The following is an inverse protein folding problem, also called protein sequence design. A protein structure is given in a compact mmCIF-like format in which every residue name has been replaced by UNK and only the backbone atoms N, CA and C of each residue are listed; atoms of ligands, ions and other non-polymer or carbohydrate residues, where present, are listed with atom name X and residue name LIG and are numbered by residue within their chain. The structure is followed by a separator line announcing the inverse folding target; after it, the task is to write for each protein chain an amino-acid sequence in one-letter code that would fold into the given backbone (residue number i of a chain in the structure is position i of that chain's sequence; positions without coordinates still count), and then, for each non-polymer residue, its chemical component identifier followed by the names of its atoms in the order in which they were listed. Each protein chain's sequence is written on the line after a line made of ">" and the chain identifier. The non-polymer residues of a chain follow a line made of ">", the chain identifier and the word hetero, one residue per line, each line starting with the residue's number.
data_IF_244063575259
#
_entry.id   IF_244063575259
#
_cell.length_a   1.000
_cell.length_b   1.000
_cell.length_c   1.000
_cell.angle_alpha   90.00
_cell.angle_beta   90.00
_cell.angle_gamma   90.00
#
_symmetry.space_group_name_H-M   'P 1'
#
loop_
_entity.id
_entity.type
_entity.pdbx_description
1 polymer ?
#
# COMPACT_ATOMS: atom_id res chain seq x y z
N UNK A 1 3.76 5.78 -23.83
CA UNK A 1 3.07 5.09 -23.16
C UNK A 1 4.41 4.67 -21.90
N UNK A 2 4.62 4.43 -20.52
CA UNK A 2 5.32 3.80 -20.12
C UNK A 2 4.92 2.84 -19.54
N UNK A 3 5.92 1.78 -19.55
CA UNK A 3 5.86 0.01 -19.49
C UNK A 3 4.98 -0.37 -18.54
N UNK A 4 5.43 0.22 -17.09
CA UNK A 4 4.78 -0.02 -15.77
C UNK A 4 5.35 0.78 -14.58
N UNK A 5 3.92 1.24 -13.55
CA UNK A 5 4.26 1.37 -12.42
C UNK A 5 3.82 0.71 -11.42
N UNK A 6 4.71 0.67 -10.11
CA UNK A 6 4.34 -0.27 -9.01
C UNK A 6 4.11 0.69 -7.78
N UNK A 7 2.74 1.01 -7.43
CA UNK A 7 2.70 1.89 -6.33
C UNK A 7 2.64 0.71 -4.76
N UNK A 8 3.04 1.54 -3.78
CA UNK A 8 3.35 0.86 -2.92
C UNK A 8 2.98 0.94 -1.54
N UNK A 9 1.88 0.71 -0.94
CA UNK A 9 1.81 0.55 0.76
C UNK A 9 3.07 0.73 1.66
N UNK A 10 3.21 1.39 1.85
CA UNK A 10 4.52 1.48 3.36
C UNK A 10 4.16 0.39 4.31
N UNK A 11 2.87 1.06 4.93
CA UNK A 11 2.14 0.24 6.21
C UNK A 11 2.06 -1.23 5.78
N UNK A 12 1.79 -1.53 4.90
CA UNK A 12 1.45 -2.99 4.40
C UNK A 12 2.85 -3.83 4.65
N UNK A 13 3.78 -2.88 3.86
CA UNK A 13 5.54 -3.48 3.91
C UNK A 13 5.83 -3.75 5.06
N UNK A 14 5.87 -2.44 5.99
CA UNK A 14 6.42 -2.56 7.33
C UNK A 14 5.50 -3.04 8.12
N UNK A 15 4.54 -3.52 8.31
CA UNK A 15 3.56 -4.51 9.73
C UNK A 15 4.13 -5.86 9.10
N UNK A 16 4.21 -6.10 7.41
CA UNK A 16 4.59 -7.72 6.50
C UNK A 16 6.02 -7.71 7.79
N UNK A 17 6.97 -7.10 7.44
CA UNK A 17 8.43 -7.00 7.87
C UNK A 17 8.28 -7.27 9.17
N UNK A 18 7.68 -6.51 10.20
CA UNK A 18 7.98 -6.37 11.56
C UNK A 18 7.42 -7.85 11.94
N UNK A 19 6.39 -8.15 11.29
CA UNK A 19 5.92 -9.75 12.10
C UNK A 19 5.69 -10.70 11.02
N UNK A 20 6.59 -11.21 9.87
CA UNK A 20 6.68 -12.37 9.65
C UNK A 20 7.91 -12.90 10.12
N UNK A 21 7.66 -14.26 10.02
CA UNK A 21 8.66 -15.17 10.46
C UNK A 21 10.36 -14.95 9.91
N UNK A 22 10.38 -14.78 8.96
CA UNK A 22 11.71 -13.89 8.43
C UNK A 22 12.41 -12.99 8.77
N UNK A 23 11.64 -11.74 8.70
CA UNK A 23 12.00 -10.42 9.00
C UNK A 23 11.81 -9.90 10.96
N UNK A 24 10.76 -10.67 11.30
CA UNK A 24 10.78 -9.73 12.95
C UNK A 24 11.48 -9.82 13.76
N UNK A 25 12.71 -10.63 13.88
CA UNK A 25 13.97 -10.98 14.32
C UNK A 25 15.08 -9.87 13.85
N UNK A 26 14.69 -9.28 12.77
CA UNK A 26 16.08 -8.68 12.36
C UNK A 26 16.00 -7.52 13.24
N UNK A 27 17.31 -6.76 13.64
CA UNK A 27 17.41 -6.05 14.37
C UNK A 27 19.11 -5.49 14.51
N UNK A 28 19.12 -3.90 14.71
CA UNK A 28 19.91 -2.84 14.24
C UNK A 28 20.26 -1.85 15.37
N UNK A 29 21.59 -3.00 16.32
CA UNK A 29 21.60 -2.23 17.59
C UNK A 29 20.53 -2.10 18.82
N UNK A 30 20.06 -3.33 18.83
CA UNK A 30 18.88 -3.73 19.56
C UNK A 30 17.12 -3.55 18.59
N UNK A 31 17.54 -2.44 18.27
CA UNK A 31 16.39 -1.68 17.57
C UNK A 31 15.51 -2.87 16.32
N UNK A 32 14.27 -2.63 16.28
CA UNK A 32 13.37 -3.95 15.33
C UNK A 32 13.50 -3.18 14.17
N UNK A 33 14.36 -3.68 13.14
CA UNK A 33 14.40 -2.98 11.75
C UNK A 33 13.51 -3.84 10.53
N UNK A 34 12.94 -5.35 11.22
CA UNK A 34 12.28 -5.47 10.21
C UNK A 34 11.63 -5.14 8.94
N UNK A 35 10.76 -4.22 9.62
CA UNK A 35 9.87 -3.32 8.74
C UNK A 35 10.85 -2.55 7.56
N UNK A 36 11.55 -1.81 8.22
CA UNK A 36 12.08 -0.63 7.58
C UNK A 36 12.91 -1.40 6.51
N UNK A 37 13.72 -2.79 6.57
CA UNK A 37 14.40 -3.78 6.08
C UNK A 37 13.33 -4.34 4.42
N UNK A 38 12.11 -4.28 5.34
CA UNK A 38 11.73 -5.50 4.14
C UNK A 38 11.07 -4.04 3.15
N UNK A 39 10.35 -3.07 3.46
CA UNK A 39 9.79 -2.12 2.56
C UNK A 39 11.23 -1.54 1.75
N UNK A 40 12.34 -1.73 1.97
CA UNK A 40 13.90 -1.30 1.14
C UNK A 40 13.81 -2.26 0.42
N UNK A 41 13.99 -3.42 0.43
CA UNK A 41 13.80 -4.60 -0.35
C UNK A 41 13.07 -4.36 -1.12
N UNK A 42 11.71 -4.24 -1.00
CA UNK A 42 10.53 -4.50 -2.02
C UNK A 42 10.92 -3.30 -2.94
N UNK A 43 10.76 -1.78 -2.27
CA UNK A 43 11.27 -0.93 -3.67
C UNK A 43 12.39 -1.11 -4.29
N UNK A 44 13.61 -1.95 -3.66
CA UNK A 44 14.66 -1.84 -4.61
C UNK A 44 13.66 -3.24 -5.89
N UNK A 45 13.43 -4.21 -5.65
CA UNK A 45 12.89 -5.13 -6.29
C UNK A 45 11.93 -4.42 -7.23
N UNK A 46 11.44 -3.36 -6.98
CA UNK A 46 10.34 -3.28 -7.53
C UNK A 46 11.22 -1.99 -8.88
N UNK A 47 11.53 -1.41 -8.51
CA UNK A 47 12.66 -0.45 -9.46
C UNK A 47 13.76 -1.82 -10.04
N UNK A 48 14.08 -2.39 -9.81
CA UNK A 48 14.53 -3.33 -10.53
C UNK A 48 13.87 -3.84 -11.49
N UNK A 49 12.68 -4.05 -11.62
CA UNK A 49 11.65 -4.65 -12.78
C UNK A 49 11.31 -3.17 -13.74
N UNK A 50 12.60 -2.66 -13.75
CA UNK A 50 12.50 -1.45 -15.06
C UNK A 50 10.65 -0.89 -14.89
N UNK A 51 10.39 -0.33 -13.97
CA UNK A 51 9.26 -0.05 -13.18
C UNK A 51 9.69 1.08 -12.95
N UNK A 52 8.45 2.17 -13.12
CA UNK A 52 7.98 3.70 -12.13
C UNK A 52 7.81 2.81 -10.34
N UNK A 53 8.06 3.69 -9.62
CA UNK A 53 7.63 3.61 -8.62
C UNK A 53 7.20 4.37 -7.84
N UNK A 54 5.77 4.39 -6.80
CA UNK A 54 5.50 5.06 -5.78
C UNK A 54 5.32 4.89 -4.83
N UNK A 55 6.14 4.99 -3.77
CA UNK A 55 5.32 4.76 -2.39
C UNK A 55 4.57 5.91 -1.60
N UNK A 56 3.41 4.83 -0.75
CA UNK A 56 2.38 5.87 -0.50
C UNK A 56 2.13 5.60 1.30
N UNK A 57 2.12 7.21 1.96
CA UNK A 57 2.42 6.97 2.96
C UNK A 57 1.17 7.24 4.08
N UNK A 58 0.47 6.56 4.80
CA UNK A 58 -0.68 7.16 5.97
C UNK A 58 -0.56 8.36 6.62
N UNK A 59 -0.92 9.29 7.01
CA UNK A 59 -1.31 10.18 7.70
C UNK A 59 -2.00 10.41 8.68
N UNK A 60 -2.34 11.39 9.39
CA UNK A 60 -3.35 11.47 10.27
C UNK A 60 -5.24 11.36 9.75
N UNK A 61 -5.92 10.61 9.32
CA UNK A 61 -6.65 10.55 8.56
C UNK A 61 -7.85 11.56 9.22
N UNK A 62 -8.12 12.84 8.20
CA UNK A 62 -9.82 13.39 8.86
C UNK A 62 -11.16 12.43 8.60
N UNK A 63 -11.05 11.74 8.51
CA UNK A 63 -12.28 10.68 8.67
C UNK A 63 -12.36 10.58 9.78
N UNK A 64 -11.41 10.16 10.84
CA UNK A 64 -11.64 10.07 12.69
C UNK A 64 -11.90 11.56 13.16
N UNK A 65 -12.55 12.65 12.60
CA UNK A 65 -12.64 14.19 12.49
C UNK A 65 -14.29 14.21 12.22
N UNK A 66 -14.63 13.26 11.51
CA UNK A 66 -15.94 12.86 10.91
C UNK A 66 -16.88 11.77 11.60
N UNK A 67 -16.46 10.66 12.33
CA UNK A 67 -16.87 9.67 13.05
C UNK A 67 -16.18 9.62 14.54
N UNK A 68 -16.79 9.63 15.41
CA UNK A 68 -16.25 9.53 16.68
C UNK A 68 -16.04 8.15 16.88
N UNK A 69 -14.98 7.36 17.22
CA UNK A 69 -14.42 5.79 17.27
C UNK A 69 -13.92 5.30 15.82
N UNK A 70 -13.84 6.07 14.45
CA UNK A 70 -13.42 5.62 13.13
C UNK A 70 -12.48 5.10 13.78
N UNK A 71 -11.85 3.61 13.57
CA UNK A 71 -10.85 2.91 13.92
C UNK A 71 -10.04 3.24 15.50
N UNK A 72 -11.14 3.37 16.33
CA UNK A 72 -10.67 3.37 17.56
C UNK A 72 -10.64 2.21 18.30
N UNK A 73 -9.65 1.87 18.78
CA UNK A 73 -9.10 0.35 19.22
C UNK A 73 -8.18 0.15 18.43
N UNK A 74 -7.67 0.31 17.33
CA UNK A 74 -6.32 -0.13 16.70
C UNK A 74 -5.46 0.28 17.17
N UNK A 75 -4.62 -0.91 17.81
CA UNK A 75 -3.49 -0.56 18.30
C UNK A 75 -2.05 -0.33 17.87
N UNK A 76 -1.70 1.29 18.02
CA UNK A 76 -0.49 1.98 17.34
C UNK A 76 0.93 1.31 18.06
N UNK A 77 1.25 0.42 17.28
CA UNK A 77 2.60 0.46 17.47
C UNK A 77 3.75 0.69 16.99
N UNK A 78 4.18 1.53 18.33
CA UNK A 78 4.90 2.65 17.91
C UNK A 78 6.51 2.48 17.57
N UNK A 79 6.66 0.58 17.91
CA UNK A 79 8.11 0.73 16.47
C UNK A 79 7.68 0.39 15.36
N UNK A 80 6.57 0.46 14.52
CA UNK A 80 5.91 0.11 13.36
C UNK A 80 6.26 1.97 12.97
N UNK A 81 5.10 2.69 13.71
CA UNK A 81 5.41 4.23 13.88
C UNK A 81 6.55 4.92 13.00
N UNK A 82 7.55 4.45 14.31
CA UNK A 82 9.24 4.65 14.36
C UNK A 82 9.52 4.72 12.71
N UNK A 83 9.28 3.05 12.09
CA UNK A 83 10.13 2.68 11.25
C UNK A 83 9.32 3.55 9.88
N UNK A 84 8.11 3.65 9.99
CA UNK A 84 7.33 4.29 8.54
C UNK A 84 8.25 5.09 8.29
N UNK A 85 8.36 6.51 9.82
CA UNK A 85 9.15 7.95 9.45
C UNK A 85 10.62 8.03 8.73
N UNK A 86 11.24 6.84 9.36
CA UNK A 86 12.83 6.72 8.89
C UNK A 86 12.30 6.79 7.51
N UNK A 87 11.74 5.36 7.23
CA UNK A 87 10.90 5.37 5.90
C UNK A 87 11.08 6.25 5.23
N UNK A 88 10.51 7.01 5.35
CA UNK A 88 9.75 8.24 4.26
C UNK A 88 11.30 9.21 4.68
N UNK A 89 11.78 9.14 5.15
CA UNK A 89 12.98 10.70 4.98
C UNK A 89 14.21 9.62 4.46
N UNK A 90 14.44 8.47 4.64
CA UNK A 90 15.11 8.30 4.39
C UNK A 90 14.86 7.48 2.07
N UNK A 91 13.97 7.32 2.38
CA UNK A 91 12.83 7.03 0.29
C UNK A 91 13.11 8.84 -0.29
N UNK A 92 12.92 9.56 0.61
CA UNK A 92 13.01 11.36 -0.15
C UNK A 92 14.76 11.39 -0.48
N UNK A 93 15.52 10.93 0.27
CA UNK A 93 16.95 11.62 0.36
C UNK A 93 17.48 10.12 -0.73
N UNK A 94 16.68 9.57 -1.02
CA UNK A 94 17.12 8.34 -2.07
C UNK A 94 16.19 9.02 -3.77
N UNK A 95 15.95 10.01 -3.86
CA UNK A 95 15.01 10.79 -4.59
C UNK A 95 13.82 9.20 -5.08
N UNK A 96 13.37 8.18 -4.22
CA UNK A 96 11.73 7.91 -4.41
C UNK A 96 10.70 8.44 -4.15
N UNK A 97 9.56 8.38 -5.40
CA UNK A 97 8.85 8.93 -4.77
C UNK A 97 7.62 8.36 -4.10
N UNK A 98 7.81 9.06 -3.15
CA UNK A 98 7.08 9.31 -1.65
C UNK A 98 5.87 10.07 -1.61
N UNK A 99 4.49 9.46 -1.01
CA UNK A 99 3.77 10.73 -0.95
C UNK A 99 3.14 10.48 0.15
N UNK A 100 3.00 11.56 1.56
CA UNK A 100 1.93 11.73 2.52
C UNK A 100 1.73 13.04 2.23
N UNK A 101 0.24 13.05 2.92
CA UNK A 101 -0.45 14.10 2.48
C UNK A 101 -1.43 14.01 4.01
N UNK A 102 -1.11 15.23 4.53
CA UNK A 102 -1.88 15.90 5.84
C UNK A 102 -3.40 15.65 6.05
N UNK A 103 -4.37 14.66 6.48
CA UNK A 103 -5.96 14.48 6.46
C UNK A 103 -6.07 13.39 5.96
N UNK A 104 -4.90 12.91 4.76
CA UNK A 104 -4.79 11.76 4.18
C UNK A 104 -4.66 10.11 4.33
N UNK A 105 -5.00 9.26 3.79
CA UNK A 105 -4.50 7.59 4.37
C UNK A 105 -4.07 7.70 3.24
N UNK A 106 -3.14 6.28 2.95
CA UNK A 106 -1.89 5.66 2.40
C UNK A 106 -3.55 5.20 0.64
N UNK A 107 -4.51 4.93 1.56
CA UNK A 107 -5.40 4.35 0.21
C UNK A 107 -6.00 5.39 -0.65
N UNK A 108 -6.18 6.85 -0.01
CA UNK A 108 -6.23 7.63 -0.97
C UNK A 108 -5.34 8.30 -1.94
N UNK A 109 -4.18 8.22 -1.50
CA UNK A 109 -2.86 8.64 -2.46
C UNK A 109 -2.62 7.53 -3.33
N UNK A 110 -2.70 6.25 -2.86
CA UNK A 110 -3.13 5.21 -3.95
C UNK A 110 -4.15 5.12 -5.15
N UNK A 111 -4.98 5.25 -4.38
CA UNK A 111 -6.33 5.72 -5.69
C UNK A 111 -6.05 6.60 -6.45
N UNK A 112 -5.63 8.08 -6.07
CA UNK A 112 -5.26 9.38 -6.67
C UNK A 112 -3.94 8.81 -7.83
N UNK A 113 -2.87 8.12 -7.59
CA UNK A 113 -2.10 7.71 -8.25
C UNK A 113 -2.48 6.77 -9.52
N UNK A 114 -3.36 5.82 -9.22
CA UNK A 114 -3.72 4.93 -10.31
C UNK A 114 -4.86 5.98 -11.27
N UNK A 115 -5.74 6.46 -10.59
CA UNK A 115 -6.80 7.73 -11.26
C UNK A 115 -5.58 8.42 -12.63
N UNK A 116 -4.57 9.05 -12.20
CA UNK A 116 -3.93 10.19 -12.38
C UNK A 116 -3.00 9.43 -13.48
N UNK A 117 -2.99 8.13 -13.27
CA UNK A 117 -1.37 7.24 -14.21
C UNK A 117 -2.43 6.03 -14.89
N UNK A 118 -2.96 5.76 -15.18
CA UNK A 118 -3.90 4.49 -15.42
C UNK A 118 -4.14 4.47 -16.74
N UNK A 119 -3.71 6.03 -17.69
CA UNK A 119 -3.84 6.16 -19.33
C UNK A 119 -2.21 6.75 -19.71
N UNK A 120 -1.52 6.43 -18.41
CA UNK A 120 0.02 6.86 -18.84
C UNK A 120 1.34 5.35 -18.79
N UNK A 121 0.28 4.70 -18.48
CA UNK A 121 1.04 3.10 -18.14
C UNK A 121 0.38 2.06 -18.98
N UNK A 122 1.18 0.55 -19.05
CA UNK A 122 0.58 -0.41 -19.91
C UNK A 122 0.17 -1.19 -18.68
N UNK A 123 1.10 -1.27 -17.29
CA UNK A 123 0.31 -1.82 -16.51
C UNK A 123 0.77 -0.78 -15.22
N UNK A 124 -0.29 -1.04 -13.95
CA UNK A 124 -0.06 -0.04 -12.84
C UNK A 124 -0.77 -1.61 -12.16
N UNK A 125 0.96 -2.01 -10.87
CA UNK A 125 0.18 -2.89 -9.83
C UNK A 125 0.57 -1.90 -8.61
N UNK A 126 -0.86 -2.21 -7.62
CA UNK A 126 -1.02 -1.93 -6.63
C UNK A 126 -0.38 -2.94 -5.64
N UNK A 127 0.75 -3.15 -4.48
CA UNK A 127 1.34 -3.78 -3.67
C UNK A 127 0.44 -3.66 -2.05
N UNK A 128 -0.04 -4.29 -1.96
CA UNK A 128 -0.40 -3.75 -0.23
C UNK A 128 -1.12 -5.12 -0.07
N UNK A 129 -1.57 -5.30 1.42
CA UNK A 129 -2.67 -5.86 2.38
C UNK A 129 -3.66 -6.23 2.88
N UNK A 130 -4.53 -4.59 2.56
CA UNK A 130 -5.92 -4.53 2.30
C UNK A 130 -6.63 -4.36 1.45
N UNK A 131 -7.31 -5.12 1.66
CA UNK A 131 -8.57 -5.32 -0.01
C UNK A 131 -9.45 -4.23 -0.10
N UNK A 132 -9.61 -3.12 0.50
CA UNK A 132 -9.89 -1.90 0.63
C UNK A 132 -9.31 -1.18 -1.18
N UNK A 133 -8.29 -1.86 -1.19
CA UNK A 133 -7.89 -1.71 -2.24
C UNK A 133 -8.25 -2.14 -3.84
N UNK A 134 -8.79 -3.17 -3.78
CA UNK A 134 -9.47 -3.88 -4.64
C UNK A 134 -10.15 -3.18 -5.62
N UNK A 135 -10.73 -2.38 -4.76
CA UNK A 135 -11.34 -1.68 -5.62
C UNK A 135 -11.06 -0.48 -6.76
N UNK A 136 -9.42 -0.37 -6.62
CA UNK A 136 -8.81 0.62 -7.75
C UNK A 136 -8.37 -1.00 -8.89
N UNK A 137 -8.94 -2.32 -8.33
CA UNK A 137 -8.04 -3.28 -10.18
C UNK A 137 -9.57 -2.78 -11.02
N UNK A 138 -8.75 -3.01 -12.32
CA UNK A 138 -9.04 -2.56 -14.09
C UNK A 138 -8.71 -2.94 -14.62
N UNK A 139 -8.95 -2.52 -16.03
CA UNK A 139 -8.23 -3.01 -17.40
C UNK A 139 -6.83 -3.63 -17.35
N UNK A 140 -5.87 -2.36 -16.72
CA UNK A 140 -4.29 -2.31 -17.28
C UNK A 140 -4.23 -2.08 -15.60
N UNK A 141 -5.10 -2.37 -14.62
CA UNK A 141 -4.42 -1.81 -12.96
C UNK A 141 -5.07 -3.47 -12.33
N UNK A 142 -3.41 -4.01 -11.36
CA UNK A 142 -3.94 -4.91 -11.19
C UNK A 142 -3.67 -4.89 -9.68
N UNK A 143 -3.99 -5.73 -8.60
CA UNK A 143 -3.74 -5.57 -6.99
C UNK A 143 -2.79 -6.97 -6.78
N UNK A 144 -1.14 -6.76 -6.03
CA UNK A 144 -0.58 -7.61 -5.36
C UNK A 144 -0.89 -7.54 -4.06
N UNK A 145 -1.04 -8.66 -3.49
CA UNK A 145 -0.58 -9.10 -1.96
C UNK A 145 0.52 -9.01 -1.67
N UNK A 146 1.06 -8.72 -0.31
CA UNK A 146 2.38 -8.49 0.09
C UNK A 146 2.45 -9.49 1.05
N UNK A 147 1.76 -10.23 1.67
CA UNK A 147 1.54 -11.21 2.74
C UNK A 147 2.98 -12.28 2.50
N UNK A 148 3.36 -12.81 3.69
CA UNK A 148 4.29 -13.37 3.44
C UNK A 148 4.54 -14.84 2.84
N UNK A 149 3.68 -16.02 3.00
CA UNK A 149 3.73 -16.55 2.29
C UNK A 149 2.85 -17.35 0.97
N UNK A 150 2.21 -16.18 0.58
CA UNK A 150 1.55 -16.27 -1.07
C UNK A 150 1.54 -14.95 -1.35
N UNK A 151 2.05 -14.84 -2.85
CA UNK A 151 1.37 -13.53 -3.65
C UNK A 151 0.54 -13.75 -4.16
N UNK A 152 -0.70 -13.30 -4.16
CA UNK A 152 -2.37 -13.07 -4.61
C UNK A 152 -2.14 -12.03 -5.33
N UNK A 153 -2.45 -12.14 -6.87
CA UNK A 153 -2.22 -11.10 -8.09
C UNK A 153 -4.00 -11.01 -8.21
N UNK A 154 -4.76 -10.46 -8.14
CA UNK A 154 -5.95 -9.83 -8.91
C UNK A 154 -6.25 -9.08 -9.98
N UNK A 155 -6.88 -9.45 -10.63
CA UNK A 155 -7.44 -8.64 -12.19
C UNK A 155 -9.07 -8.30 -11.92
N UNK A 156 -9.50 -7.80 -13.19
CA UNK A 156 -10.42 -6.84 -13.68
C UNK A 156 -11.56 -8.07 -13.38
N UNK A 157 -11.51 -9.26 -14.03
CA UNK A 157 -12.81 -9.96 -13.91
C UNK A 157 -12.83 -11.35 -12.70
N UNK A 158 -12.05 -10.86 -11.94
CA UNK A 158 -12.58 -11.85 -10.39
C UNK A 158 -13.28 -11.32 -9.33
N UNK A 159 -13.81 -12.48 -8.91
CA UNK A 159 -14.59 -12.62 -8.14
C UNK A 159 -14.60 -12.24 -7.00
N UNK A 160 -14.41 -12.00 -6.01
CA UNK A 160 -14.56 -12.65 -4.64
C UNK A 160 -15.37 -12.76 -3.65
N UNK A 161 -15.29 -14.10 -2.62
CA UNK A 161 -15.83 -13.74 -1.88
C UNK A 161 -15.82 -13.02 -0.54
N UNK A 162 -16.39 -12.67 -0.38
CA UNK A 162 -15.79 -11.66 0.99
C UNK A 162 -16.89 -12.50 2.06
N UNK A 163 -16.56 -12.46 3.35
CA UNK A 163 -17.83 -12.47 4.43
C UNK A 163 -18.64 -13.71 4.14
N UNK A 164 -19.18 -14.82 4.35
CA UNK A 164 -20.40 -15.24 4.41
C UNK A 164 -20.50 -16.02 3.29
N UNK A 165 -20.03 -16.01 2.71
CA UNK A 165 -20.07 -17.09 1.52
C UNK A 165 -20.60 -16.14 -0.25
N UNK A 166 -20.64 -14.73 0.02
CA UNK A 166 -21.62 -13.61 -1.10
C UNK A 166 -19.80 -13.19 -1.97
N UNK A 167 -20.43 -13.46 -3.09
CA UNK A 167 -19.51 -12.91 -4.16
C UNK A 167 -19.95 -11.51 -4.34
N UNK A 168 -18.83 -10.77 -4.51
CA UNK A 168 -18.93 -9.07 -4.33
C UNK A 168 -17.66 -8.96 -5.97
N UNK A 169 -18.19 -7.72 -6.84
CA UNK A 169 -17.22 -7.57 -7.39
C UNK A 169 -16.19 -6.45 -6.59
N UNK A 170 -15.21 -6.36 -7.35
CA UNK A 170 -13.59 -5.43 -6.61
C UNK A 170 -14.24 -4.20 -6.65
N UNK A 171 -14.53 -4.05 -7.78
CA UNK A 171 -15.03 -2.11 -7.75
C UNK A 171 -16.23 -1.83 -7.00
N UNK A 172 -16.67 -2.60 -6.60
CA UNK A 172 -18.04 -2.20 -5.68
C UNK A 172 -18.13 -2.86 -4.12
N UNK A 173 -16.62 -3.06 -3.78
CA UNK A 173 -16.19 -3.48 -2.01
C UNK A 173 -16.37 -1.93 -1.71
N UNK A 174 -16.37 -0.78 -1.99
CA UNK A 174 -16.48 -0.03 -1.10
C UNK A 174 -17.71 0.68 -1.17
N UNK A 175 -18.65 0.66 -2.22
CA UNK A 175 -20.23 0.50 -2.02
C UNK A 175 -21.07 -0.53 -0.62
N UNK A 176 -20.68 -1.74 -1.17
CA UNK A 176 -20.68 -3.09 0.13
C UNK A 176 -20.19 -2.42 1.26
N UNK A 177 -19.26 -1.85 1.69
CA UNK A 177 -18.87 -1.82 2.91
C UNK A 177 -19.98 -0.51 3.74
N UNK A 178 -20.20 0.29 2.60
CA UNK A 178 -21.33 1.83 2.75
C UNK A 178 -22.50 1.16 3.37
N UNK A 179 -23.07 -0.20 2.38
CA UNK A 179 -24.27 -0.74 3.23
C UNK A 179 -24.15 -1.62 4.10
N UNK A 180 -22.99 -2.35 3.71
CA UNK A 180 -23.29 -4.03 4.47
C UNK A 180 -22.59 -3.24 5.96
N UNK A 181 -21.71 -2.29 5.86
CA UNK A 181 -20.59 -2.15 7.30
C UNK A 181 -19.33 -2.98 6.66
N UNK A 182 -18.58 -2.22 8.07
CA UNK A 182 -17.04 -2.86 8.06
C UNK A 182 -16.62 -2.63 9.51
N UNK A 183 -16.61 -4.10 9.76
CA UNK A 183 -16.31 -4.41 11.43
C UNK A 183 -14.75 -3.90 11.66
N UNK A 184 -13.80 -3.66 10.88
CA UNK A 184 -12.54 -3.38 11.45
C UNK A 184 -12.02 -1.84 11.10
N UNK A 185 -13.02 -1.42 10.72
CA UNK A 185 -13.29 0.24 10.64
C UNK A 185 -14.53 0.55 11.61
N UNK A 186 -15.39 -0.37 12.49
CA UNK A 186 -16.42 0.14 12.95
C UNK A 186 -17.27 0.46 12.35
N UNK A 187 -18.04 0.76 11.09
CA UNK A 187 -18.63 1.02 10.34
C UNK A 187 -20.04 0.13 10.83
N UNK A 188 -21.14 0.25 10.92
CA UNK A 188 -22.00 -0.68 11.18
C UNK A 188 -23.14 -1.08 10.19
N UNK A 189 -23.48 -1.85 9.73
CA UNK A 189 -24.37 -2.38 8.83
C UNK A 189 -25.51 -1.00 8.81
N UNK A 190 -26.17 -0.68 7.32
CA UNK A 190 -27.15 0.59 7.28
C UNK A 190 -28.57 -0.32 7.73
N UNK A 191 -29.29 0.35 7.56
CA UNK A 191 -30.82 -0.20 8.27
C UNK A 191 -31.71 1.09 7.73
N UNK A 192 -33.13 0.69 7.08
CA UNK A 192 -33.68 1.62 6.47
C UNK A 192 -34.78 1.85 7.32
N UNK A 193 -35.48 2.83 7.82
CA UNK A 193 -36.78 2.88 8.15
C UNK A 193 -37.71 2.04 7.70
N UNK A 194 -37.75 1.89 6.10
CA UNK A 194 -38.74 0.87 5.59
C UNK A 194 -38.45 -0.51 5.39
N UNK A 195 -37.32 -0.65 6.41
CA UNK A 195 -37.18 -2.07 6.67
C UNK A 195 -35.94 -2.70 6.66
N UNK A 196 -35.77 -2.05 4.71
CA UNK A 196 -34.48 -3.11 4.28
C UNK A 196 -33.14 -2.83 5.20
N UNK A 197 -32.18 -3.80 4.89
CA UNK A 197 -31.30 -3.77 5.40
C UNK A 197 -29.69 -3.75 4.30
N UNK A 198 -28.32 -3.90 4.86
CA UNK A 198 -27.43 -3.59 4.32
C UNK A 198 -27.07 -4.24 2.95
N UNK A 199 -27.46 -6.08 3.04
CA UNK A 199 -27.03 -6.56 2.21
C UNK A 199 -28.61 -6.29 0.67
N UNK A 200 -29.81 -6.46 1.18
CA UNK A 200 -30.86 -5.82 0.51
C UNK A 200 -30.69 -4.76 -0.30
N UNK A 201 -29.89 -3.48 0.69
CA UNK A 201 -29.86 -2.39 -0.18
C UNK A 201 -28.68 -2.37 -1.46
N UNK A 202 -27.89 -3.48 -0.89
CA UNK A 202 -26.34 -3.19 -2.19
C UNK A 202 -26.93 -4.52 -2.96
N UNK A 203 -27.79 -5.27 -2.81
CA UNK A 203 -28.20 -5.76 -3.99
C UNK A 203 -29.23 -4.96 -5.09
N UNK A 204 -30.22 -4.37 -4.42
CA UNK A 204 -30.77 -2.84 -5.25
C UNK A 204 -29.65 -2.05 -5.79
N UNK A 205 -29.08 -1.92 -4.81
CA UNK A 205 -27.80 -0.86 -6.15
C UNK A 205 -27.31 -1.71 -6.84
N UNK A 206 -26.46 -2.61 -6.99
CA UNK A 206 -26.13 -3.95 -7.55
C UNK A 206 -27.06 -4.21 -9.09
N UNK A 207 -28.40 -4.45 -8.89
CA UNK A 207 -29.51 -4.08 -9.73
C UNK A 207 -29.60 -3.46 -10.78
N UNK A 208 -29.13 -2.19 -10.32
CA UNK A 208 -30.17 -0.98 -10.55
C UNK A 208 -28.34 -0.57 -11.73
N UNK A 209 -27.52 -0.88 -11.24
CA UNK A 209 -25.96 -0.97 -11.98
C UNK A 209 -26.05 -1.45 -13.28
N UNK A 210 -26.58 -2.84 -13.28
CA UNK A 210 -27.07 -3.40 -14.31
C UNK A 210 -28.15 -3.17 -15.45
N UNK A 211 -29.25 -2.89 -14.88
CA UNK A 211 -29.98 -2.55 -15.64
C UNK A 211 -29.71 -0.79 -16.32
N UNK A 212 -29.56 -0.46 -15.97
CA UNK A 212 -28.51 1.30 -16.37
C UNK A 212 -27.20 1.05 -17.21
N UNK A 213 -26.90 0.00 -17.06
CA UNK A 213 -25.49 -0.54 -18.02
C UNK A 213 -24.32 0.22 -17.35
N UNK A 214 -24.34 0.68 -16.43
CA UNK A 214 -23.57 1.44 -15.87
C UNK A 214 -22.03 0.60 -15.44
N UNK A 215 -21.01 0.72 -15.77
CA UNK A 215 -19.35 1.06 -16.04
C UNK A 215 -19.44 0.00 -14.38
N UNK A 216 -18.62 -0.83 -13.82
CA UNK A 216 -18.47 -0.97 -13.17
C UNK A 216 -16.57 -0.03 -12.43
N UNK A 217 -16.10 0.67 -13.93
CA UNK A 217 -15.17 1.15 -13.69
C UNK A 217 -14.54 2.10 -12.54
N UNK A 218 -14.66 2.19 -11.56
CA UNK A 218 -14.47 3.19 -10.42
C UNK A 218 -13.55 3.08 -9.26
N UNK A 219 -12.60 4.02 -8.96
CA UNK A 219 -11.52 3.85 -8.01
C UNK A 219 -11.79 5.43 -6.81
N UNK A 220 -12.50 6.19 -7.25
CA UNK A 220 -12.94 7.25 -6.35
C UNK A 220 -14.54 7.86 -6.03
N UNK A 221 -14.32 8.28 -5.55
CA UNK A 221 -15.96 9.20 -4.77
C UNK A 221 -16.00 9.88 -6.22
N UNK A 222 -16.92 9.92 -7.23
CA UNK A 222 -17.29 11.21 -7.92
C UNK A 222 -18.66 11.78 -7.98
N UNK A 223 -19.31 12.81 -8.17
CA UNK A 223 -20.66 13.04 -7.98
C UNK A 223 -21.53 12.30 -8.57
N UNK A 224 -21.22 11.76 -9.91
CA UNK A 224 -22.04 10.59 -10.62
C UNK A 224 -22.57 9.20 -10.13
N UNK A 225 -21.21 8.99 -8.88
CA UNK A 225 -21.14 7.68 -8.08
C UNK A 225 -22.67 8.25 -6.65
N UNK A 226 -22.48 9.20 -6.28
CA UNK A 226 -23.22 9.72 -5.19
C UNK A 226 -24.75 9.58 -6.30
N UNK A 227 -24.57 10.47 -6.88
CA UNK A 227 -26.22 9.98 -8.00
C UNK A 227 -26.60 8.81 -8.18
N UNK A 228 -25.70 7.81 -8.45
CA UNK A 228 -26.05 6.35 -8.74
C UNK A 228 -26.60 5.76 -7.59
N UNK A 229 -25.53 6.19 -6.50
CA UNK A 229 -26.47 5.27 -5.14
C UNK A 229 -27.36 5.59 -4.99
N UNK A 230 -28.10 7.35 -4.52
CA UNK A 230 -29.30 7.89 -4.86
C UNK A 230 -30.01 7.58 -5.37
N UNK A 231 -29.72 7.39 -6.71
CA UNK A 231 -30.78 7.36 -8.06
C UNK A 231 -31.41 5.75 -7.89
N UNK A 232 -30.42 4.56 -7.36
CA UNK A 232 -30.86 3.26 -7.44
C UNK A 232 -31.64 3.27 -5.95
N UNK A 233 -31.39 4.23 -4.90
CA UNK A 233 -32.36 3.81 -4.02
C UNK A 233 -33.16 5.17 -3.60
N UNK A 234 -33.72 5.61 -4.76
CA UNK A 234 -34.71 6.43 -4.84
C UNK A 234 -36.04 6.24 -4.14
N UNK A 235 -36.51 7.16 -3.32
CA UNK A 235 -37.84 6.58 -2.56
C UNK A 235 -37.59 6.22 -1.76
N UNK A 236 -36.45 5.27 -1.19
CA UNK A 236 -36.22 4.43 -0.34
C UNK A 236 -35.46 5.39 1.20
N UNK A 237 -35.32 6.31 1.33
CA UNK A 237 -34.25 7.23 2.12
C UNK A 237 -35.15 8.42 2.42
N UNK A 238 -35.23 8.84 4.01
CA UNK A 238 -35.69 9.61 4.47
C UNK A 238 -34.46 10.64 4.45
N UNK A 239 -34.31 12.42 4.56
CA UNK A 239 -33.64 12.93 4.66
C UNK A 239 -32.15 12.76 5.54
N UNK A 240 -32.47 12.35 6.99
CA UNK A 240 -31.56 11.41 7.99
C UNK A 240 -30.69 10.59 7.51
N UNK A 241 -31.23 9.76 6.61
CA UNK A 241 -30.58 8.64 6.28
C UNK A 241 -29.53 8.41 4.29
N UNK A 242 -30.22 9.72 3.97
CA UNK A 242 -29.56 10.23 3.17
C UNK A 242 -28.36 10.82 3.51
N UNK A 243 -28.14 11.68 4.70
CA UNK A 243 -26.86 11.94 5.72
C UNK A 243 -25.80 11.19 5.54
N UNK A 244 -26.98 10.19 6.61
CA UNK A 244 -25.81 9.00 6.81
C UNK A 244 -25.43 8.22 5.92
N UNK A 245 -25.89 7.84 4.80
CA UNK A 245 -25.43 7.28 3.29
C UNK A 245 -24.05 8.45 3.12
N UNK A 246 -24.29 9.81 3.38
CA UNK A 246 -23.29 10.43 2.93
C UNK A 246 -21.25 10.53 3.90
N UNK A 247 -21.87 10.32 4.83
CA UNK A 247 -21.32 10.18 5.76
C UNK A 247 -20.20 9.00 5.61
N UNK A 248 -21.06 7.44 5.14
CA UNK A 248 -20.28 6.67 5.08
C UNK A 248 -19.41 6.27 3.98
N UNK A 249 -20.43 6.87 2.96
CA UNK A 249 -19.52 7.19 1.51
C UNK A 249 -17.81 7.75 1.64
N UNK A 250 -17.43 9.21 2.44
CA UNK A 250 -16.67 9.90 3.00
C UNK A 250 -16.15 9.05 3.66
N UNK A 251 -16.71 8.32 4.65
CA UNK A 251 -15.46 7.08 5.15
C UNK A 251 -14.86 5.64 4.83
N UNK A 252 -15.34 5.25 3.59
CA UNK A 252 -15.19 4.27 2.88
C UNK A 252 -14.74 4.62 1.64
N UNK A 253 -14.99 5.44 0.92
CA UNK A 253 -14.29 5.91 -0.60
C UNK A 253 -13.53 6.46 -0.31
N UNK A 254 -11.99 6.12 -1.45
CA UNK A 254 -11.14 7.41 -1.17
C UNK A 254 -11.47 8.74 -1.67
N UNK A 255 -10.74 9.68 -0.55
CA UNK A 255 -11.12 10.91 -0.78
C UNK A 255 -10.71 11.37 -2.29
N UNK A 256 -11.40 12.61 -2.92
CA UNK A 256 -11.06 13.67 -3.85
C UNK A 256 -9.80 14.05 -4.20
N UNK A 257 -8.99 13.47 -5.02
CA UNK A 257 -7.39 14.79 -5.03
C UNK A 257 -7.72 16.14 -4.92
N UNK A 258 -6.81 16.58 -4.00
CA UNK A 258 -6.98 18.09 -3.93
C UNK A 258 -6.53 18.64 -5.08
N UNK A 259 -6.84 19.72 -5.76
CA UNK A 259 -6.31 20.26 -6.85
C UNK A 259 -5.01 20.43 -6.86
N UNK A 260 -3.84 20.63 -7.60
CA UNK A 260 -2.40 21.10 -7.53
C UNK A 260 -1.72 19.89 -7.44
N UNK A 261 -2.33 18.85 -6.93
CA UNK A 261 -1.52 17.72 -6.51
C UNK A 261 -1.38 16.60 -7.99
N UNK A 262 0.04 16.30 -8.10
CA UNK A 262 0.39 15.59 -9.27
C UNK A 262 1.34 14.43 -8.46
N UNK A 263 0.83 13.10 -8.67
CA UNK A 263 1.82 11.87 -8.69
C UNK A 263 2.31 11.30 -9.33
N UNK A 264 3.40 11.14 -9.95
CA UNK A 264 4.34 10.61 -10.94
C UNK A 264 5.19 9.53 -9.86
N UNK A 265 5.61 8.46 -10.34
CA UNK A 265 6.78 7.32 -10.18
C UNK A 265 7.92 7.67 -10.42
N UNK A 266 8.58 7.49 -9.73
CA UNK A 266 10.18 7.24 -9.82
C UNK A 266 11.13 5.88 -10.65
N UNK A 267 11.63 6.45 -11.52
CA UNK A 267 12.42 5.50 -12.29
C UNK A 267 13.96 5.28 -11.50
N UNK A 268 14.23 3.82 -11.76
CA UNK A 268 15.64 3.56 -11.32
C UNK A 268 16.89 4.89 -12.04
N UNK A 269 16.60 5.33 -13.34
CA UNK A 269 17.44 5.98 -13.56
C UNK A 269 17.66 7.33 -12.79
N UNK A 270 16.23 7.69 -12.04
CA UNK A 270 15.71 9.20 -11.13
C UNK A 270 16.85 8.91 -9.81
N UNK A 271 16.48 7.55 -9.40
CA UNK A 271 16.78 7.20 -7.90
C UNK A 271 18.25 7.76 -7.82
N UNK A 272 18.66 8.06 -6.67
CA UNK A 272 19.95 8.01 -5.97
C UNK A 272 20.32 6.54 -4.95
N UNK A 273 21.24 5.70 -6.51
CA UNK A 273 21.08 4.49 -5.73
C UNK A 273 21.74 4.28 -4.88
N UNK A 274 23.27 5.41 -4.53
CA UNK A 274 23.98 5.09 -3.28
C UNK A 274 23.59 5.75 -2.18
N UNK A 275 22.04 6.38 -1.58
CA UNK A 275 21.52 6.30 -0.72
C UNK A 275 21.08 4.96 -0.03
N UNK A 276 20.26 4.60 -1.64
CA UNK A 276 19.45 3.02 -1.38
C UNK A 276 20.52 1.63 -0.70
N UNK A 277 21.93 1.65 -1.91
CA UNK A 277 22.80 0.57 -1.22
C UNK A 277 23.35 1.16 -0.02
N UNK A 278 23.46 2.45 0.31
CA UNK A 278 23.67 2.58 1.91
C UNK A 278 22.53 2.06 3.05
N UNK A 279 21.97 2.32 2.61
CA UNK A 279 20.34 1.65 3.69
C UNK A 279 20.59 -0.03 3.88
N UNK A 280 21.00 0.00 2.59
CA UNK A 280 20.88 -1.73 2.58
C UNK A 280 21.79 -2.24 3.23
N UNK A 281 23.07 -1.60 3.34
CA UNK A 281 24.42 -2.11 3.53
C UNK A 281 24.34 -2.02 5.53
N UNK A 282 23.84 -1.18 5.66
CA UNK A 282 22.95 -1.09 7.12
C UNK A 282 22.41 -2.38 7.46
N UNK A 283 21.42 -3.04 7.00
CA UNK A 283 20.94 -4.73 6.85
C UNK A 283 21.52 -5.38 6.80
N UNK A 284 22.83 -5.05 6.16
CA UNK A 284 23.16 -6.36 5.27
C UNK A 284 22.68 -7.73 4.23
N UNK A 285 21.94 -6.21 3.68
CA UNK A 285 21.27 -7.04 2.63
C UNK A 285 22.17 -6.53 1.40
N UNK A 286 22.92 -7.29 0.74
CA UNK A 286 23.97 -7.26 -0.22
C UNK A 286 23.42 -8.09 -1.53
N UNK A 287 22.36 -8.58 -1.47
CA UNK A 287 21.46 -9.33 -2.51
C UNK A 287 20.70 -7.99 -3.54
N UNK A 288 20.07 -7.38 -2.66
CA UNK A 288 19.11 -6.47 -3.11
C UNK A 288 20.24 -5.03 -3.26
N UNK A 289 21.62 -5.10 -3.01
CA UNK A 289 22.37 -4.10 -3.54
C UNK A 289 23.15 -4.52 -4.63
N UNK A 290 23.48 -6.18 -5.29
CA UNK A 290 23.97 -6.36 -6.10
C UNK A 290 22.86 -6.45 -7.06
N UNK A 291 21.48 -6.61 -7.00
CA UNK A 291 20.68 -6.12 -7.64
C UNK A 291 20.13 -5.07 -8.67
N UNK A 292 20.32 -4.06 -7.27
CA UNK A 292 20.46 -2.22 -7.89
C UNK A 292 21.48 -2.26 -8.56
N UNK A 293 22.51 -2.90 -8.43
CA UNK A 293 23.67 -2.75 -9.06
C UNK A 293 23.83 -2.59 -10.64
N UNK A 294 23.46 -4.76 -10.64
CA UNK A 294 23.21 -5.25 -12.05
C UNK A 294 22.56 -4.09 -12.70
N UNK A 295 21.82 -3.63 -12.26
CA UNK A 295 20.11 -3.16 -13.25
C UNK A 295 21.03 -1.56 -13.74
N UNK A 296 21.65 -0.33 -12.85
CA UNK A 296 21.60 0.32 -12.93
C UNK A 296 23.54 0.49 -13.30
N UNK A 297 23.91 -0.48 -13.54
CA UNK A 297 25.19 -0.35 -14.20
C UNK A 297 26.67 0.90 -13.85
N UNK A 298 26.26 1.74 -13.04
CA UNK A 298 26.84 2.76 -12.67
C UNK A 298 27.66 2.68 -11.13
N UNK A 299 27.11 1.69 -10.35
CA UNK A 299 27.69 1.31 -9.26
C UNK A 299 28.80 0.49 -9.33
N UNK A 300 30.08 0.84 -9.30
CA UNK A 300 31.29 0.16 -9.25
C UNK A 300 31.74 -0.71 -7.72
N UNK A 301 32.33 -2.08 -7.82
CA UNK A 301 32.85 -2.20 -6.67
C UNK A 301 33.07 -1.79 -6.12
N UNK A 302 34.23 -0.79 -5.65
CA UNK A 302 34.25 0.06 -5.14
C UNK A 302 33.81 1.15 -4.40
N UNK A 303 32.49 1.24 -4.80
CA UNK A 303 31.74 2.31 -4.38
C UNK A 303 30.92 1.26 -3.09
N UNK A 304 31.13 -0.25 -3.17
CA UNK A 304 30.22 -0.83 -2.37
C UNK A 304 30.91 -1.61 -1.23
N UNK A 305 32.07 -1.67 -1.46
CA UNK A 305 32.87 -1.76 -0.44
C UNK A 305 33.14 -0.27 0.68
N UNK A 306 33.13 0.93 -0.24
CA UNK A 306 33.45 2.14 0.80
C UNK A 306 32.19 2.11 1.21
N UNK A 307 30.91 1.67 0.49
CA UNK A 307 29.50 1.87 1.73
C UNK A 307 29.51 1.07 2.89
N UNK A 308 30.12 -0.10 2.31
CA UNK A 308 30.41 -1.53 3.85
C UNK A 308 31.61 -0.33 4.73
N UNK A 309 32.56 -0.28 4.62
CA UNK A 309 33.05 0.35 5.45
C UNK A 309 32.84 1.62 6.10
N UNK A 310 32.34 2.46 5.40
CA UNK A 310 31.29 3.55 5.77
C UNK A 310 30.19 2.99 7.22
N UNK A 311 29.57 2.70 6.30
CA UNK A 311 28.66 2.03 7.44
C UNK A 311 29.26 0.99 8.66
N UNK A 312 30.51 0.19 8.77
CA UNK A 312 30.90 0.10 9.61
C UNK A 312 31.40 0.92 10.67
N UNK A 313 31.78 2.01 10.38
CA UNK A 313 32.26 3.49 10.73
C UNK A 313 31.22 4.30 11.43
N UNK A 314 30.34 4.39 10.70
CA UNK A 314 29.36 4.88 11.92
C UNK A 314 28.86 4.04 12.43
N UNK A 315 28.32 2.77 12.30
CA UNK A 315 28.20 1.29 13.42
C UNK A 315 28.89 2.02 14.78
N UNK A 316 30.45 2.03 14.41
CA UNK A 316 31.60 2.15 15.35
C UNK A 316 31.48 3.17 16.09
N UNK A 317 31.14 4.52 15.70
CA UNK A 317 31.46 5.72 15.83
C UNK A 317 30.39 6.53 16.20
N UNK A 318 29.30 6.06 16.81
CA UNK A 318 27.69 6.58 17.25
C UNK A 318 27.50 5.67 18.68
N UNK A 319 28.44 4.57 18.78
CA UNK A 319 27.99 3.76 19.79
C UNK A 319 29.53 2.91 20.64
N UNK A 320 29.47 3.38 21.65
CA UNK A 320 30.78 2.85 22.32
C UNK A 320 30.15 1.44 22.14
N UNK A 321 30.44 0.19 21.31
CA UNK A 321 30.27 -0.68 21.35
C UNK A 321 30.86 -1.47 22.56
N UNK A 322 30.64 -2.26 23.31
CA UNK A 322 31.56 -3.29 24.20
C UNK A 322 31.89 -4.46 23.36
N UNK A 323 33.50 -4.18 22.96
CA UNK A 323 34.06 -4.88 21.93
C UNK A 323 34.13 -6.37 22.53
N UNK A 324 33.21 -6.96 22.97
CA UNK A 324 33.65 -8.18 23.59
C UNK A 324 31.87 -9.04 22.74
N UNK A 325 31.10 -8.86 21.60
CA UNK A 325 30.66 -9.63 21.07
C UNK A 325 30.84 -9.43 19.82
N UNK A 326 31.85 -10.38 19.26
CA UNK A 326 32.08 -11.29 17.58
C UNK A 326 30.95 -11.27 17.22
N UNK A 327 30.73 -10.28 16.54
CA UNK A 327 29.53 -10.60 15.44
C UNK A 327 29.84 -12.17 14.34
N UNK A 328 30.11 -13.09 14.81
CA UNK A 328 29.73 -14.39 14.20
C UNK A 328 29.59 -14.05 12.99
N UNK A 329 30.28 -13.46 11.82
CA UNK A 329 30.01 -13.32 10.31
C UNK A 329 29.95 -14.89 9.61
N UNK A 330 29.58 -15.67 9.99
CA UNK A 330 30.13 -16.93 9.41
C UNK A 330 29.09 -18.26 9.63
N UNK A 331 27.90 -17.74 9.01
CA UNK A 331 27.34 -18.67 8.40
C UNK A 331 26.23 -17.77 7.11
N UNK A 332 26.84 -17.76 5.96
CA UNK A 332 25.95 -17.63 4.63
C UNK A 332 25.22 -19.14 4.65
N UNK A 333 23.99 -19.23 5.08
CA UNK A 333 23.34 -19.94 4.49
C UNK A 333 22.47 -19.91 3.31
N UNK A 334 22.94 -21.00 2.43
CA UNK A 334 22.77 -21.44 1.11
C UNK A 334 21.47 -20.92 1.11
N UNK A 335 21.59 -19.26 0.07
CA UNK A 335 19.78 -19.25 -0.42
C UNK A 335 19.34 -20.06 -1.31
N UNK A 336 18.56 -20.91 -1.21
CA UNK A 336 17.98 -21.43 -2.08
C UNK A 336 17.48 -20.64 -3.32
N UNK A 337 17.50 -20.83 -4.53
CA UNK A 337 17.43 -20.22 -5.72
C UNK A 337 15.33 -19.69 -5.74
N UNK A 338 14.69 -20.70 -4.65
CA UNK A 338 13.28 -20.30 -4.83
C UNK A 338 13.00 -19.23 -3.71
N UNK A 339 13.61 -18.35 -3.26
CA UNK A 339 13.20 -17.08 -2.72
C UNK A 339 13.56 -15.30 -3.42
N UNK A 340 13.64 -15.71 -4.56
CA UNK A 340 13.59 -14.23 -5.18
C UNK A 340 12.25 -14.10 -5.65
N UNK A 341 12.07 -13.10 -5.85
CA UNK A 341 10.64 -12.48 -6.44
C UNK A 341 10.98 -12.69 -7.85
N UNK A 342 11.84 -13.41 -8.36
CA UNK A 342 11.42 -13.19 -10.01
C UNK A 342 11.85 -14.53 -10.89
N UNK A 343 11.05 -15.31 -10.00
CA UNK A 343 10.84 -16.77 -11.23
C UNK A 343 9.24 -16.71 -10.70
N UNK A 344 8.87 -16.09 -11.68
CA UNK A 344 7.21 -16.00 -12.22
C UNK A 344 6.76 -14.39 -13.10
N UNK A 345 7.78 -14.83 -13.85
CA UNK A 345 7.44 -13.66 -15.02
C UNK A 345 7.77 -14.81 -16.95
#
# INVERSE_FOLDING_TARGET
>A
MFSKLIIIDASACVYTGMYSKRHKDKSYYGYPVGGLHYLFRYVVTALAQTSHVIVAFDSRSFRKDLIDGYKAGRKHDKRVQSQLEMAYEFLQKSNVACYKYDGYEADDIIAWAVQQNVDNYLEIEICGNDHDLLHNVQRNVMFRSISSNTTSVYMVNFEKAIEKGKTIYFNTISAYKVFCGCNSDKIPPLALQCGLRGEEIYDKYIDFLREEKISFDYNTITDSKLVNIFAALSGLFTTEERLDVLNRVNLVYPAKCPEGITLTGTSLKEVNANELCYMLSLFNDFESIKCLRYRKSTLVQDDINMLRSAGRDLLTGAFEVDRNQECSINKMDSFEEEDLFLRDV
#
